data_IF_432905646526
#
_entry.id   IF_432905646526
#
_cell.length_a   1.000
_cell.length_b   1.000
_cell.length_c   1.000
_cell.angle_alpha   90.00
_cell.angle_beta   90.00
_cell.angle_gamma   90.00
#
_symmetry.space_group_name_H-M   'P 1'
#
loop_
_entity.id
_entity.type
_entity.pdbx_description
1 polymer ?
#
# COMPACT_ATOMS: atom_id res chain seq x y z
N UNK A 1 -20.30 38.94 -7.29
CA UNK A 1 -19.12 38.81 -7.83
C UNK A 1 -18.73 39.99 -8.32
N UNK A 2 -17.72 40.39 -7.84
CA UNK A 2 -17.59 41.74 -7.49
C UNK A 2 -16.22 41.95 -7.47
N UNK A 3 -15.47 42.92 -8.51
CA UNK A 3 -14.21 43.24 -9.15
C UNK A 3 -13.71 44.32 -8.68
N UNK A 4 -12.77 44.31 -7.54
CA UNK A 4 -11.15 45.29 -7.24
C UNK A 4 -10.12 45.39 -8.22
N UNK A 5 -9.60 46.07 -8.54
CA UNK A 5 -8.24 46.54 -9.40
C UNK A 5 -7.44 45.37 -9.31
N UNK A 6 -7.31 44.47 -8.39
CA UNK A 6 -6.58 43.39 -8.17
C UNK A 6 -7.25 42.07 -8.00
N UNK A 7 -8.65 41.84 -7.43
CA UNK A 7 -8.86 40.72 -7.13
C UNK A 7 -10.16 41.02 -7.36
N UNK A 8 -11.04 39.28 -7.49
CA UNK A 8 -12.27 39.09 -8.09
C UNK A 8 -12.45 38.87 -6.44
N UNK A 9 -13.70 39.07 -5.94
CA UNK A 9 -14.74 38.34 -4.58
C UNK A 9 -15.45 38.08 -5.30
N UNK A 10 -15.52 36.47 -5.16
CA UNK A 10 -16.43 35.74 -5.10
C UNK A 10 -17.51 34.65 -4.09
N UNK A 11 -18.67 34.78 -4.19
CA UNK A 11 -19.58 34.38 -3.58
C UNK A 11 -20.32 33.54 -4.02
N UNK A 12 -20.07 32.20 -3.51
CA UNK A 12 -20.33 30.77 -4.18
C UNK A 12 -21.77 30.45 -3.74
N UNK A 13 -22.57 30.24 -4.65
CA UNK A 13 -23.98 29.73 -4.43
C UNK A 13 -24.05 28.80 -3.49
N UNK A 14 -25.38 28.31 -2.66
CA UNK A 14 -25.29 27.59 -1.25
C UNK A 14 -25.49 26.17 -1.82
N UNK A 15 -25.61 26.08 -2.82
CA UNK A 15 -25.81 24.30 -3.64
C UNK A 15 -24.01 24.19 -4.21
N UNK A 16 -23.42 25.36 -4.52
CA UNK A 16 -21.83 24.92 -4.96
C UNK A 16 -21.13 24.52 -3.39
N UNK A 17 -20.85 23.75 -2.47
CA UNK A 17 -20.27 23.80 -1.00
C UNK A 17 -18.98 23.14 -1.71
N UNK A 18 -18.87 22.94 -2.91
CA UNK A 18 -17.41 22.50 -3.58
C UNK A 18 -16.06 23.25 -3.82
N UNK A 19 -17.15 25.08 -3.83
CA UNK A 19 -15.96 26.38 -4.12
C UNK A 19 -15.78 26.76 -2.86
N UNK A 20 -14.60 26.51 -2.38
CA UNK A 20 -14.06 26.68 -0.92
C UNK A 20 -12.92 28.29 -1.27
N UNK A 21 -11.79 27.65 -2.02
CA UNK A 21 -10.30 28.10 -2.20
C UNK A 21 -10.15 28.79 -3.71
N UNK A 22 -9.08 29.25 -4.10
CA UNK A 22 -8.80 29.97 -5.40
C UNK A 22 -8.38 28.59 -6.26
N UNK A 23 -8.19 27.59 -5.79
CA UNK A 23 -7.88 26.52 -6.94
C UNK A 23 -9.22 25.91 -7.65
N UNK A 24 -10.43 25.80 -6.53
CA UNK A 24 -11.35 25.52 -7.11
C UNK A 24 -12.36 26.40 -8.61
N UNK A 25 -11.97 27.83 -8.47
CA UNK A 25 -12.43 28.73 -8.98
C UNK A 25 -11.70 28.31 -10.65
N UNK A 26 -10.49 28.21 -10.18
CA UNK A 26 -9.48 28.06 -11.37
C UNK A 26 -9.88 26.90 -12.39
N UNK A 27 -10.40 25.71 -11.30
CA UNK A 27 -10.47 24.49 -12.18
C UNK A 27 -12.08 24.70 -13.02
N UNK A 28 -12.61 25.24 -12.52
CA UNK A 28 -13.89 25.71 -13.01
C UNK A 28 -13.97 26.46 -14.21
N UNK A 29 -12.92 27.22 -14.31
CA UNK A 29 -12.58 28.20 -15.39
C UNK A 29 -12.14 27.32 -16.66
N UNK A 30 -11.26 26.53 -16.00
CA UNK A 30 -10.26 25.11 -17.16
C UNK A 30 -11.29 24.32 -18.04
N UNK A 31 -12.14 24.05 -16.98
CA UNK A 31 -13.54 23.45 -17.49
C UNK A 31 -14.18 23.64 -18.31
N UNK A 32 -15.10 25.49 -18.36
CA UNK A 32 -15.69 25.92 -18.86
C UNK A 32 -14.65 26.47 -20.28
N UNK A 33 -13.44 26.71 -20.39
CA UNK A 33 -12.33 26.97 -21.10
C UNK A 33 -11.76 25.80 -21.97
N UNK A 34 -11.97 24.32 -21.49
CA UNK A 34 -11.62 23.34 -22.60
C UNK A 34 -10.16 22.86 -21.92
N UNK A 35 -9.92 21.60 -21.25
CA UNK A 35 -8.77 21.18 -20.96
C UNK A 35 -7.83 21.27 -21.79
N UNK A 36 -7.94 20.86 -23.10
CA UNK A 36 -7.67 20.38 -24.09
C UNK A 36 -6.84 21.35 -25.23
N UNK A 37 -7.62 22.99 -24.47
CA UNK A 37 -6.75 24.08 -24.99
C UNK A 37 -5.68 24.13 -23.85
N UNK A 38 -5.60 24.33 -23.14
CA UNK A 38 -4.29 24.59 -21.84
C UNK A 38 -3.05 23.89 -22.48
N UNK A 39 -2.10 24.84 -22.92
CA UNK A 39 -0.57 24.53 -23.32
C UNK A 39 0.04 23.70 -22.15
N UNK A 40 -0.26 22.58 -23.01
CA UNK A 40 0.95 21.43 -21.74
C UNK A 40 2.35 22.09 -21.92
N UNK A 41 2.99 22.50 -21.06
CA UNK A 41 4.76 22.38 -20.61
C UNK A 41 5.11 21.93 -19.66
N UNK A 42 6.55 20.77 -20.41
CA UNK A 42 7.31 20.38 -19.90
C UNK A 42 8.30 20.97 -19.18
N UNK A 43 8.02 20.76 -18.04
CA UNK A 43 9.01 21.20 -16.69
C UNK A 43 10.61 20.44 -17.41
N UNK A 44 11.63 20.89 -17.71
CA UNK A 44 12.97 19.74 -18.02
C UNK A 44 13.65 19.80 -16.67
N UNK A 45 13.28 18.19 -16.23
CA UNK A 45 13.72 17.80 -14.82
C UNK A 45 14.91 17.15 -15.44
N UNK A 46 16.42 16.78 -14.54
CA UNK A 46 17.13 16.59 -14.45
C UNK A 46 16.89 15.01 -13.92
N UNK A 47 16.40 13.74 -14.60
CA UNK A 47 16.41 13.02 -13.64
C UNK A 47 17.70 11.70 -13.83
N UNK A 48 17.97 11.64 -12.57
CA UNK A 48 19.56 10.78 -12.85
C UNK A 48 18.37 9.26 -12.82
N UNK A 49 19.28 9.10 -13.74
CA UNK A 49 18.64 7.04 -13.74
C UNK A 49 19.56 6.01 -13.55
N UNK A 50 19.07 5.67 -12.09
CA UNK A 50 19.99 5.00 -10.94
C UNK A 50 20.31 3.02 -11.86
N UNK A 51 21.32 3.04 -11.85
CA UNK A 51 21.90 2.23 -12.46
C UNK A 51 21.18 0.65 -11.64
N UNK A 52 20.55 -0.30 -12.57
CA UNK A 52 20.19 -0.74 -11.96
C UNK A 52 21.20 -2.30 -11.87
N UNK A 53 21.70 -3.05 -10.95
CA UNK A 53 22.14 -3.97 -10.63
C UNK A 53 21.98 -5.31 -11.59
N UNK A 54 22.72 -5.83 -12.06
CA UNK A 54 22.22 -7.27 -12.75
C UNK A 54 21.63 -8.17 -11.31
N UNK A 55 22.22 -8.28 -9.90
CA UNK A 55 21.74 -9.04 -9.09
C UNK A 55 20.08 -8.87 -8.66
N UNK A 56 19.38 -7.54 -9.22
CA UNK A 56 18.01 -7.31 -8.64
C UNK A 56 16.95 -8.13 -9.45
N UNK A 57 16.49 -8.89 -9.15
CA UNK A 57 15.46 -9.74 -9.42
C UNK A 57 14.18 -8.78 -9.01
N UNK A 58 13.30 -8.73 -9.98
CA UNK A 58 11.88 -7.47 -10.20
C UNK A 58 11.09 -8.46 -9.24
N UNK A 59 10.24 -8.16 -8.57
CA UNK A 59 9.46 -9.04 -7.53
C UNK A 59 8.04 -9.40 -8.99
N UNK A 60 7.90 -9.02 -10.11
CA UNK A 60 6.87 -9.93 -10.67
C UNK A 60 7.52 -10.90 -10.79
N UNK A 61 8.92 -11.03 -11.14
CA UNK A 61 9.43 -12.53 -11.50
C UNK A 61 9.58 -13.39 -10.85
N UNK A 62 9.44 -13.09 -9.44
CA UNK A 62 9.34 -13.59 -8.31
C UNK A 62 8.15 -14.03 -7.98
N UNK A 63 7.33 -13.14 -8.08
CA UNK A 63 5.58 -13.91 -8.30
C UNK A 63 5.20 -14.96 -9.16
N UNK A 64 5.94 -14.63 -10.72
CA UNK A 64 5.18 -15.36 -11.43
C UNK A 64 5.84 -17.19 -11.18
N UNK A 65 7.03 -17.20 -10.92
CA UNK A 65 7.86 -18.36 -10.18
C UNK A 65 6.90 -18.77 -9.16
N UNK A 66 6.60 -18.52 -8.35
CA UNK A 66 5.40 -18.70 -7.52
C UNK A 66 3.81 -18.88 -7.89
N UNK A 67 3.48 -18.30 -8.75
CA UNK A 67 2.43 -18.63 -9.32
C UNK A 67 2.25 -19.80 -10.58
N UNK A 68 3.35 -20.07 -11.02
CA UNK A 68 4.12 -21.56 -11.81
C UNK A 68 3.74 -22.62 -10.89
N UNK A 69 4.31 -22.62 -9.98
CA UNK A 69 4.47 -23.32 -8.64
C UNK A 69 2.81 -24.01 -7.83
N UNK A 70 2.00 -23.12 -8.57
CA UNK A 70 0.98 -23.24 -7.66
C UNK A 70 0.51 -22.53 -6.31
N UNK A 71 1.08 -21.31 -6.35
CA UNK A 71 0.61 -20.34 -5.34
C UNK A 71 -0.63 -19.57 -5.42
N UNK A 72 -0.84 -19.07 -4.77
CA UNK A 72 -2.26 -18.01 -5.00
C UNK A 72 -1.69 -16.95 -4.83
N UNK A 73 -1.51 -15.45 -5.01
CA UNK A 73 -1.20 -14.20 -4.51
C UNK A 73 -2.62 -14.03 -3.38
N UNK A 74 -1.93 -13.54 -2.13
CA UNK A 74 -2.42 -12.51 -0.87
C UNK A 74 -2.19 -11.04 -0.55
N UNK A 75 -3.10 -10.45 -1.26
CA UNK A 75 -2.99 -8.65 -0.90
C UNK A 75 -3.60 -8.52 0.81
N UNK A 76 -2.68 -8.37 1.73
CA UNK A 76 -2.92 -8.53 3.40
C UNK A 76 -2.68 -7.07 3.90
N UNK A 77 -3.32 -6.52 4.80
CA UNK A 77 -3.34 -5.18 5.60
C UNK A 77 -2.10 -4.93 5.79
N UNK A 78 -1.31 -4.09 5.43
CA UNK A 78 0.20 -3.01 6.32
C UNK A 78 0.01 -3.22 7.71
N UNK A 79 -1.55 -3.18 7.93
CA UNK A 79 -2.06 -2.98 10.03
C UNK A 79 -2.01 -4.16 10.28
N UNK A 80 -1.73 -4.06 11.73
CA UNK A 80 -1.69 -5.38 12.21
C UNK A 80 -2.20 -5.27 13.90
N UNK A 81 -2.70 -6.01 14.31
CA UNK A 81 -2.86 -5.87 15.89
C UNK A 81 -1.44 -6.21 16.43
N UNK A 82 -1.16 -5.44 17.89
CA UNK A 82 0.07 -5.13 18.37
C UNK A 82 0.50 -6.39 18.98
N UNK A 83 -0.52 -7.29 19.09
CA UNK A 83 -0.39 -9.06 20.06
C UNK A 83 0.74 -9.73 19.15
N UNK A 84 0.00 -9.68 17.53
CA UNK A 84 0.46 -10.39 16.66
C UNK A 84 2.08 -9.98 16.14
N UNK A 85 1.93 -8.44 16.33
CA UNK A 85 3.39 -7.78 16.06
C UNK A 85 4.60 -8.67 16.76
N UNK A 86 4.36 -8.37 18.16
CA UNK A 86 5.06 -9.01 19.28
C UNK A 86 5.20 -10.49 19.27
N UNK A 87 4.43 -11.48 18.52
CA UNK A 87 4.41 -12.78 18.37
C UNK A 87 5.13 -12.72 17.18
N UNK A 88 5.39 -12.35 16.40
CA UNK A 88 5.94 -12.61 14.32
C UNK A 88 7.35 -11.77 14.48
N UNK A 89 7.64 -10.88 15.31
CA UNK A 89 8.75 -9.82 15.05
C UNK A 89 9.23 -9.41 16.13
N UNK A 90 9.35 -10.63 17.50
CA UNK A 90 9.93 -10.54 18.96
C UNK A 90 11.08 -9.55 18.96
N UNK A 91 11.08 -8.69 20.07
CA UNK A 91 12.11 -7.48 20.14
C UNK A 91 12.13 -6.37 18.60
N UNK A 92 11.33 -6.29 18.06
CA UNK A 92 11.61 -5.95 16.69
C UNK A 92 11.04 -4.28 17.46
N UNK A 93 11.19 -2.96 16.96
CA UNK A 93 10.17 -1.84 17.12
C UNK A 93 9.36 -1.48 16.41
N UNK A 94 8.08 -1.44 17.09
CA UNK A 94 7.17 -1.32 16.01
C UNK A 94 6.53 -0.07 16.28
N UNK A 95 5.84 0.65 15.23
CA UNK A 95 5.14 1.66 14.37
C UNK A 95 3.80 1.66 15.32
N UNK A 96 3.26 2.30 16.07
CA UNK A 96 1.90 2.29 16.38
C UNK A 96 1.31 3.67 15.37
N UNK A 97 0.26 3.90 15.30
CA UNK A 97 -0.67 4.94 14.43
C UNK A 97 -1.35 5.42 15.24
N UNK A 98 -0.87 6.81 15.36
CA UNK A 98 -1.73 7.73 16.34
C UNK A 98 -3.36 7.92 16.24
N UNK A 99 -3.61 7.51 14.79
CA UNK A 99 -5.27 6.92 14.55
C UNK A 99 -5.40 5.85 14.06
N UNK A 100 -5.61 4.56 14.49
CA UNK A 100 -5.79 3.79 13.45
C UNK A 100 -7.60 3.54 13.61
N UNK A 101 -7.86 2.57 12.86
CA UNK A 101 -9.14 2.21 11.94
C UNK A 101 -10.14 1.72 12.97
N UNK A 102 -8.80 0.70 13.71
CA UNK A 102 -9.51 -0.28 15.16
C UNK A 102 -8.28 -0.68 15.92
N UNK A 103 -8.31 -0.85 17.39
CA UNK A 103 -7.47 -1.62 18.01
C UNK A 103 -6.67 -2.76 17.60
N UNK A 104 -7.28 -3.76 16.40
CA UNK A 104 -7.20 -4.28 15.76
C UNK A 104 -5.62 -4.41 15.03
N UNK A 105 -6.01 -2.83 13.99
CA UNK A 105 -5.30 -2.50 13.33
C UNK A 105 -4.05 -1.26 13.64
N UNK A 106 -3.70 -1.60 14.97
CA UNK A 106 -2.92 -0.34 15.33
C UNK A 106 -2.08 -0.21 15.37
N UNK A 107 -0.81 -0.78 14.90
CA UNK A 107 0.61 -0.85 14.24
C UNK A 107 1.03 -1.36 13.12
N UNK A 108 1.95 -0.80 12.25
CA UNK A 108 2.59 -0.99 11.21
C UNK A 108 3.11 -2.50 10.98
N UNK A 109 3.11 -3.06 10.01
CA UNK A 109 3.50 -4.97 10.01
C UNK A 109 4.84 -5.00 9.61
N UNK A 110 5.79 -5.32 11.08
CA UNK A 110 7.35 -5.44 10.82
C UNK A 110 7.45 -6.90 9.64
N UNK A 111 6.59 -8.05 9.38
CA UNK A 111 6.78 -8.88 9.13
C UNK A 111 5.39 -9.33 8.13
N UNK A 112 5.42 -10.10 6.56
CA UNK A 112 3.60 -10.55 5.77
C UNK A 112 3.35 -11.76 6.83
N UNK A 113 3.99 -12.21 7.60
CA UNK A 113 3.68 -13.23 8.30
C UNK A 113 1.99 -13.73 8.66
N UNK A 114 1.83 -12.18 9.97
CA UNK A 114 0.47 -11.86 10.69
C UNK A 114 -0.71 -12.11 9.54
N UNK A 115 -0.54 -11.18 8.42
CA UNK A 115 -1.42 -11.55 6.92
C UNK A 115 -1.55 -12.73 6.63
N UNK A 116 -0.51 -13.38 5.95
CA UNK A 116 -0.92 -14.96 5.62
C UNK A 116 -1.21 -15.56 6.19
N UNK A 117 -0.55 -15.80 7.66
CA UNK A 117 -1.16 -16.89 8.94
C UNK A 117 -2.52 -16.56 8.89
N UNK A 118 -3.18 -15.36 8.55
CA UNK A 118 -4.34 -15.23 8.92
C UNK A 118 -5.16 -15.49 8.03
N UNK A 119 -4.98 -15.18 6.51
CA UNK A 119 -5.58 -15.85 5.06
C UNK A 119 -5.44 -17.05 5.29
N UNK A 120 -3.79 -18.25 5.48
CA UNK A 120 -4.39 -19.75 5.80
C UNK A 120 -5.69 -20.15 6.83
N UNK A 121 -5.88 -19.54 8.04
CA UNK A 121 -6.42 -19.97 9.15
C UNK A 121 -7.95 -19.74 8.57
N UNK A 122 -7.81 -18.57 7.99
CA UNK A 122 -9.76 -18.53 7.23
C UNK A 122 -9.98 -19.09 5.66
N UNK A 123 -9.23 -19.75 5.33
CA UNK A 123 -9.25 -20.41 4.07
C UNK A 123 -9.52 -21.98 4.58
N UNK A 124 -8.86 -22.50 5.50
CA UNK A 124 -8.96 -23.83 6.34
C UNK A 124 -10.21 -23.45 7.25
N UNK A 125 -10.88 -22.58 7.67
CA UNK A 125 -12.07 -22.64 8.29
C UNK A 125 -13.04 -22.83 7.27
N UNK A 126 -12.64 -22.17 5.81
CA UNK A 126 -13.87 -22.76 4.94
C UNK A 126 -13.71 -23.84 4.38
N UNK A 127 -12.84 -24.87 4.82
CA UNK A 127 -12.35 -26.47 4.58
C UNK A 127 -11.93 -26.26 3.10
N UNK A 128 -11.34 -25.06 2.42
CA UNK A 128 -10.31 -25.20 1.68
C UNK A 128 -8.96 -26.34 1.97
N UNK A 129 -9.11 -27.31 1.21
CA UNK A 129 -8.13 -28.69 1.63
C UNK A 129 -6.21 -28.34 1.20
N UNK A 130 -6.60 -27.39 0.13
CA UNK A 130 -5.15 -26.90 -0.28
C UNK A 130 -4.77 -25.20 -0.22
N UNK A 131 -4.09 -24.99 0.48
CA UNK A 131 -3.75 -23.56 0.48
C UNK A 131 -2.26 -23.32 0.56
N UNK A 132 -2.32 -22.54 -0.60
CA UNK A 132 -0.57 -22.22 -0.81
C UNK A 132 -0.64 -20.62 -1.34
N UNK A 133 -0.41 -19.68 -0.20
CA UNK A 133 -0.31 -18.19 -0.42
C UNK A 133 1.08 -17.62 -0.68
N UNK A 134 1.17 -16.47 -1.11
CA UNK A 134 2.33 -15.93 -1.52
C UNK A 134 1.67 -14.05 -1.17
N UNK A 135 2.16 -13.34 -0.63
CA UNK A 135 2.47 -12.17 -0.56
C UNK A 135 3.79 -11.16 -0.90
N UNK A 136 3.73 -10.51 -2.23
CA UNK A 136 4.50 -9.21 -2.25
C UNK A 136 4.46 -8.26 -1.66
N UNK A 137 5.11 -7.81 -1.06
CA UNK A 137 4.48 -6.69 0.25
C UNK A 137 5.71 -5.54 0.39
N UNK A 138 5.31 -4.88 1.36
CA UNK A 138 6.38 -3.80 2.44
C UNK A 138 6.19 -4.61 3.81
N UNK A 139 7.26 -4.71 4.53
CA UNK A 139 7.61 -4.76 6.03
C UNK A 139 7.88 -3.44 6.54
N UNK A 140 7.53 -2.51 7.71
CA UNK A 140 8.00 -1.46 7.98
C UNK A 140 8.90 -1.62 9.51
N UNK A 141 10.19 -1.20 8.90
CA UNK A 141 11.51 -1.31 10.21
C UNK A 141 11.30 -0.17 10.41
N UNK A 142 11.76 -0.06 11.84
CA UNK A 142 12.04 1.16 12.63
C UNK A 142 13.61 0.87 13.15
N UNK A 143 14.72 1.73 12.57
CA UNK A 143 16.00 1.79 12.53
C UNK A 143 16.46 1.82 14.14
N UNK A 144 17.06 0.87 15.13
CA UNK A 144 17.37 1.14 16.08
C UNK A 144 18.24 2.10 16.37
N UNK A 145 18.98 3.05 15.64
CA UNK A 145 20.34 4.07 15.58
C UNK A 145 19.99 5.11 15.87
N UNK A 146 19.05 5.97 14.79
CA UNK A 146 17.94 6.65 14.67
C UNK A 146 16.88 7.12 14.11
N UNK A 147 15.84 6.02 14.84
CA UNK A 147 14.46 5.60 14.77
C UNK A 147 13.80 6.11 13.16
N UNK A 148 14.51 6.21 12.29
CA UNK A 148 13.84 6.02 10.64
C UNK A 148 13.06 5.44 10.49
N UNK A 149 12.08 5.29 10.03
CA UNK A 149 11.14 4.34 9.47
C UNK A 149 11.60 3.90 8.05
N UNK A 150 11.75 2.81 7.62
CA UNK A 150 12.27 1.86 6.14
C UNK A 150 10.91 1.29 5.91
N UNK A 151 10.69 1.21 4.58
CA UNK A 151 9.53 0.20 4.01
C UNK A 151 10.40 -0.47 3.05
N UNK A 152 10.55 -1.62 3.73
CA UNK A 152 11.35 -2.79 2.77
C UNK A 152 10.15 -3.38 1.78
N UNK A 153 10.24 -3.81 0.82
CA UNK A 153 10.13 -4.64 -0.18
C UNK A 153 10.35 -5.87 0.08
N UNK A 154 9.51 -6.83 0.55
CA UNK A 154 9.64 -8.05 0.49
C UNK A 154 8.51 -9.25 -0.13
N UNK A 155 9.07 -10.38 -0.27
CA UNK A 155 7.86 -11.77 -0.61
C UNK A 155 7.77 -12.70 0.36
N UNK A 156 6.85 -13.04 0.68
CA UNK A 156 6.97 -14.37 1.87
C UNK A 156 5.66 -15.38 1.03
N UNK A 157 5.79 -16.53 1.08
CA UNK A 157 5.50 -17.74 0.79
C UNK A 157 4.62 -18.12 2.04
N UNK A 158 3.57 -19.27 2.03
CA UNK A 158 3.00 -20.47 2.95
C UNK A 158 1.85 -21.16 2.44
N UNK A 159 2.54 -22.19 3.32
CA UNK A 159 1.86 -23.55 2.74
C UNK A 159 2.09 -24.56 3.91
N UNK A 160 0.99 -24.57 4.56
CA UNK A 160 0.42 -25.59 5.35
C UNK A 160 0.50 -27.04 5.29
N UNK A 161 1.64 -27.54 6.16
CA UNK A 161 1.89 -29.35 5.96
C UNK A 161 1.04 -29.87 5.62
N UNK A 162 -0.63 -29.71 6.76
CA UNK A 162 -1.28 -30.61 6.36
C UNK A 162 -2.25 -30.50 5.28
N UNK A 163 -1.65 -29.91 3.86
CA UNK A 163 -1.89 -30.31 2.59
C UNK A 163 -1.74 -31.22 2.06
N UNK A 164 -0.28 -31.76 2.49
CA UNK A 164 0.95 -32.61 1.52
C UNK A 164 0.89 -33.51 1.86
N UNK A 165 -0.61 -34.38 3.09
CA UNK A 165 -0.83 -35.74 3.52
C UNK A 165 -1.64 -36.52 2.43
N UNK A 166 -2.43 -35.64 2.30
CA UNK A 166 -3.53 -35.52 0.83
C UNK A 166 -3.37 -35.86 -0.59
N UNK A 167 -1.83 -35.49 -0.75
CA UNK A 167 -1.70 -35.44 -2.28
C UNK A 167 -0.72 -37.13 -2.18
N UNK A 168 -0.82 -37.09 -1.87
CA UNK A 168 0.27 -39.24 -1.74
C UNK A 168 -0.52 -40.06 -1.67
N UNK A 169 -2.22 -40.18 -2.01
CA UNK A 169 -3.00 -41.26 -2.24
C UNK A 169 -3.62 -41.45 -3.69
#
# INVERSE_FOLDING_TARGET
LDRSDSAWQVTPPTWRFDIAIEEDLIEEIARTHGFDRIPETVQPARQAIPAVTETRIHGDTAADMLVQRGYFEAITYSFIEPGQQALFAPGEPSLTLSNPISAELATMRASLWPGLVAAVASNQRRQQSRVRLFEVGRKFVVARDDGALHEVPVIAGIWPLASYRNALF
#
